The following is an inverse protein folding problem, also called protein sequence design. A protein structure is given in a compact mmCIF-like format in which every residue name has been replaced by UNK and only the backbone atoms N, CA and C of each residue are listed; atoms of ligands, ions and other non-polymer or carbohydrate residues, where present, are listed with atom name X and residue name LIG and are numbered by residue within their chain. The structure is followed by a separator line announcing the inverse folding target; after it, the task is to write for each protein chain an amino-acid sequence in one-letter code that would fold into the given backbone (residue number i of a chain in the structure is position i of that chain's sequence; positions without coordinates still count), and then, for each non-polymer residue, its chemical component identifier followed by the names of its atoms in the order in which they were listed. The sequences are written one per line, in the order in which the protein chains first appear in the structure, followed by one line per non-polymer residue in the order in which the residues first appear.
data_IF_307737641653
#
_entry.id   IF_307737641653
#
_cell.length_a   1.000
_cell.length_b   1.000
_cell.length_c   1.000
_cell.angle_alpha   90.00
_cell.angle_beta   90.00
_cell.angle_gamma   90.00
#
_symmetry.space_group_name_H-M   'P 1'
#
loop_
_entity.id
_entity.type
_entity.pdbx_description
1 polymer ?
#
# COMPACT_ATOMS: atom_id res chain seq x y z
N UNK A 1 -27.34 -28.79 -22.90
CA UNK A 1 -26.57 -29.45 -23.25
C UNK A 1 -24.94 -28.84 -23.42
N UNK A 2 -24.11 -28.91 -22.77
CA UNK A 2 -22.64 -28.75 -22.86
C UNK A 2 -22.37 -27.32 -22.30
N UNK A 3 -22.14 -26.38 -21.59
CA UNK A 3 -21.33 -26.68 -20.68
C UNK A 3 -19.67 -26.65 -21.23
N UNK A 4 -19.30 -25.73 -21.07
CA UNK A 4 -17.69 -25.14 -21.35
C UNK A 4 -16.83 -24.58 -20.77
N UNK A 5 -16.28 -24.98 -19.26
CA UNK A 5 -14.92 -24.29 -18.67
C UNK A 5 -14.74 -23.02 -18.82
N UNK A 6 -14.91 -21.91 -17.83
CA UNK A 6 -14.36 -20.97 -17.66
C UNK A 6 -13.01 -21.53 -16.90
N UNK A 7 -12.20 -20.87 -17.71
CA UNK A 7 -10.76 -21.12 -16.82
C UNK A 7 -10.59 -20.58 -15.51
N UNK A 8 -10.23 -21.42 -14.93
CA UNK A 8 -9.65 -21.22 -13.16
C UNK A 8 -7.97 -20.63 -13.70
N UNK A 9 -7.98 -19.24 -12.72
CA UNK A 9 -6.40 -19.37 -12.18
C UNK A 9 -5.70 -18.58 -12.79
N UNK A 10 -6.13 -17.28 -13.37
CA UNK A 10 -4.59 -16.02 -13.30
C UNK A 10 -5.60 -14.68 -12.68
N UNK A 11 -4.97 -14.61 -11.77
CA UNK A 11 -5.54 -13.04 -10.51
C UNK A 11 -3.77 -12.39 -10.80
N UNK A 12 -4.17 -11.00 -11.45
CA UNK A 12 -3.32 -10.23 -11.29
C UNK A 12 -1.94 -10.45 -12.89
N UNK A 13 -2.07 -9.38 -13.81
CA UNK A 13 -0.75 -9.27 -13.97
C UNK A 13 0.32 -9.89 -13.80
N UNK A 14 1.70 -10.84 -13.78
CA UNK A 14 2.61 -11.65 -13.64
C UNK A 14 3.17 -10.17 -12.65
N UNK A 15 3.14 -9.68 -11.59
CA UNK A 15 3.44 -8.59 -10.81
C UNK A 15 4.81 -9.02 -9.68
N UNK A 16 4.87 -10.28 -9.94
CA UNK A 16 6.19 -11.00 -9.34
C UNK A 16 5.67 -10.98 -7.50
N UNK A 17 4.43 -10.52 -7.35
CA UNK A 17 3.87 -10.87 -5.89
C UNK A 17 3.49 -12.29 -5.60
N UNK A 18 3.72 -13.05 -5.09
CA UNK A 18 2.89 -14.09 -4.73
C UNK A 18 2.86 -13.44 -3.21
N UNK A 19 1.48 -13.26 -3.24
CA UNK A 19 0.71 -13.14 -1.93
C UNK A 19 0.84 -14.55 -1.45
N UNK A 20 1.30 -14.91 -0.65
CA UNK A 20 1.37 -16.40 0.51
C UNK A 20 0.94 -15.81 1.41
N UNK A 21 -0.58 -16.96 1.17
CA UNK A 21 -1.53 -16.97 2.64
C UNK A 21 -2.58 -16.05 2.31
N UNK A 22 -3.08 -15.33 1.09
CA UNK A 22 -4.23 -14.71 1.11
C UNK A 22 -5.02 -14.94 0.10
N UNK A 23 -5.91 -16.00 0.59
CA UNK A 23 -6.69 -16.95 0.21
C UNK A 23 -8.02 -15.35 -0.23
N UNK A 24 -8.35 -15.59 -1.67
CA UNK A 24 -8.76 -14.64 -1.91
C UNK A 24 -10.16 -15.02 -1.84
N UNK A 25 -11.06 -14.60 -1.34
CA UNK A 25 -12.70 -14.81 -0.33
C UNK A 25 -13.47 -15.40 -2.10
N UNK A 26 -13.27 -16.60 -2.14
CA UNK A 26 -14.08 -17.23 -3.31
C UNK A 26 -15.60 -17.59 -2.78
N UNK A 27 -16.30 -16.71 -2.13
CA UNK A 27 -17.62 -16.72 -1.69
C UNK A 27 -18.32 -15.66 -2.42
N UNK A 28 -18.81 -15.83 -3.19
CA UNK A 28 -20.04 -14.85 -3.53
C UNK A 28 -21.26 -15.20 -2.66
N UNK A 29 -21.65 -14.03 -2.09
CA UNK A 29 -22.88 -14.29 -0.71
C UNK A 29 -23.95 -15.10 -2.26
N UNK A 30 -25.06 -15.57 -1.73
CA UNK A 30 -26.01 -16.21 -2.30
C UNK A 30 -26.71 -15.03 -2.83
N UNK A 31 -26.71 -13.83 -2.49
CA UNK A 31 -27.14 -12.81 -3.45
C UNK A 31 -26.45 -11.66 -4.49
N UNK A 32 -25.45 -12.24 -4.81
CA UNK A 32 -24.29 -11.76 -5.64
C UNK A 32 -23.55 -10.36 -5.14
N UNK A 33 -23.26 -10.32 -3.24
CA UNK A 33 -22.59 -9.26 -2.72
C UNK A 33 -21.13 -9.83 -2.76
N UNK A 34 -20.25 -8.98 -3.36
CA UNK A 34 -18.69 -9.13 -3.10
C UNK A 34 -18.56 -8.46 -1.37
N UNK A 35 -17.88 -9.81 -1.06
CA UNK A 35 -17.34 -9.49 0.49
C UNK A 35 -15.93 -8.65 0.96
N UNK A 36 -16.25 -7.66 0.72
CA UNK A 36 -14.53 -6.53 1.55
C UNK A 36 -14.03 -6.73 2.28
N UNK A 37 -12.88 -7.64 1.90
CA UNK A 37 -11.72 -7.82 2.75
C UNK A 37 -11.27 -7.00 4.03
N UNK A 38 -11.50 -7.77 5.02
CA UNK A 38 -10.60 -6.73 6.26
C UNK A 38 -9.21 -7.16 6.52
N UNK A 39 -8.40 -6.34 6.49
CA UNK A 39 -7.22 -6.69 7.07
C UNK A 39 -6.24 -5.93 8.40
N UNK A 40 -6.52 -6.33 9.62
CA UNK A 40 -6.00 -6.13 10.31
C UNK A 40 -4.28 -5.81 10.44
N UNK A 41 -3.83 -5.01 11.62
CA UNK A 41 -2.03 -4.62 11.93
C UNK A 41 -1.68 -5.95 11.90
N UNK A 42 -1.92 -7.36 12.71
CA UNK A 42 -1.49 -8.50 12.96
C UNK A 42 -1.51 -8.96 11.33
N UNK A 43 -2.54 -9.04 10.40
CA UNK A 43 -2.29 -9.52 9.30
C UNK A 43 -0.77 -8.68 8.52
N UNK A 44 -1.44 -7.25 8.68
CA UNK A 44 -0.43 -6.22 7.60
C UNK A 44 1.25 -7.24 7.92
N UNK A 45 0.89 -6.99 9.26
CA UNK A 45 2.91 -7.27 9.79
C UNK A 45 3.52 -8.65 9.20
N UNK A 46 2.50 -9.40 9.45
CA UNK A 46 2.77 -10.78 8.72
C UNK A 46 3.09 -11.54 7.23
N UNK A 47 2.10 -10.08 6.76
CA UNK A 47 1.95 -10.40 5.10
C UNK A 47 2.71 -9.36 4.24
N UNK A 48 3.13 -8.19 4.96
CA UNK A 48 4.14 -6.92 3.72
C UNK A 48 5.67 -7.41 4.42
N UNK A 49 6.10 -7.82 3.70
CA UNK A 49 7.72 -7.75 3.59
C UNK A 49 8.14 -6.61 3.60
N UNK A 50 9.86 -5.76 3.71
CA UNK A 50 10.21 -4.60 2.92
C UNK A 50 10.75 -4.98 1.59
N UNK A 51 10.94 -5.97 1.02
CA UNK A 51 11.06 -6.59 -0.45
C UNK A 51 9.69 -5.98 -1.24
N UNK A 52 8.53 -6.35 -0.64
CA UNK A 52 7.72 -6.20 -1.15
C UNK A 52 7.20 -4.72 -1.42
N UNK A 53 7.07 -4.18 -0.11
CA UNK A 53 7.06 -2.46 -0.28
C UNK A 53 7.99 -1.99 -1.24
N UNK A 54 9.35 -2.48 -1.25
CA UNK A 54 10.20 -1.87 -2.23
C UNK A 54 9.81 -2.03 -3.23
N UNK A 55 9.62 -3.38 -4.21
CA UNK A 55 9.11 -3.52 -5.33
C UNK A 55 8.22 -2.99 -5.84
N UNK A 56 7.14 -3.04 -5.06
CA UNK A 56 5.71 -2.03 -5.40
C UNK A 56 5.89 -0.21 -5.56
N UNK A 57 6.74 0.16 -4.51
CA UNK A 57 6.96 1.64 -4.17
C UNK A 57 7.49 2.06 -5.55
N UNK A 58 8.82 1.12 -5.87
CA UNK A 58 9.69 1.80 -7.24
C UNK A 58 8.73 1.41 -8.06
N UNK A 59 7.89 0.49 -8.42
CA UNK A 59 6.83 0.51 -9.64
C UNK A 59 5.92 1.04 -9.44
N UNK A 60 5.45 1.70 -8.44
CA UNK A 60 4.40 2.72 -8.57
C UNK A 60 5.32 4.03 -9.00
N UNK A 61 6.55 4.58 -8.04
CA UNK A 61 7.06 5.69 -9.08
C UNK A 61 7.54 5.86 -10.18
N UNK A 62 7.52 4.52 -11.09
CA UNK A 62 8.23 4.60 -12.08
C UNK A 62 6.76 4.96 -13.21
N UNK A 63 5.70 4.18 -12.74
CA UNK A 63 4.38 4.34 -13.92
C UNK A 63 3.74 5.54 -13.76
N UNK A 64 3.93 6.60 -12.25
CA UNK A 64 3.51 7.94 -12.04
C UNK A 64 4.48 8.45 -12.45
N UNK A 65 5.68 8.39 -13.04
CA UNK A 65 6.61 9.12 -13.87
C UNK A 65 6.76 8.88 -15.08
N UNK A 66 6.05 8.05 -15.36
CA UNK A 66 5.46 7.60 -16.67
C UNK A 66 4.39 8.61 -17.24
N UNK A 67 3.32 9.04 -16.61
CA UNK A 67 2.08 9.52 -16.47
C UNK A 67 1.06 8.32 -16.85
N UNK A 68 1.33 7.19 -16.35
CA UNK A 68 0.41 5.77 -16.06
C UNK A 68 -0.05 5.70 -14.99
N UNK A 69 -0.23 6.26 -13.62
CA UNK A 69 -0.93 6.73 -13.21
C UNK A 69 -1.16 7.95 -12.31
N UNK A 70 -2.41 7.92 -11.38
CA UNK A 70 -2.81 9.51 -10.90
C UNK A 70 -2.59 9.28 -9.70
N UNK A 71 -2.13 10.78 -8.91
CA UNK A 71 -1.65 10.78 -7.00
C UNK A 71 -2.74 12.05 -7.07
N UNK A 72 -3.87 12.05 -6.07
CA UNK A 72 -4.35 13.48 -5.65
C UNK A 72 -3.54 14.25 -4.80
N UNK A 73 -2.91 15.01 -4.57
CA UNK A 73 -2.57 15.71 -3.55
C UNK A 73 -3.72 15.49 -2.32
N UNK A 74 -2.88 15.46 -1.04
CA UNK A 74 -3.59 15.72 0.44
C UNK A 74 -4.69 16.48 0.68
N UNK A 75 -5.84 15.91 0.59
CA UNK A 75 -6.78 17.05 1.32
C UNK A 75 -6.81 16.44 2.94
N UNK A 76 -7.63 17.98 3.25
CA UNK A 76 -7.74 17.70 4.68
C UNK A 76 -9.18 17.97 5.08
N UNK A 77 -9.91 17.39 5.95
CA UNK A 77 -10.94 18.26 6.68
C UNK A 77 -10.08 18.64 8.23
N UNK A 78 -10.72 19.81 8.95
CA UNK A 78 -10.23 20.22 10.11
C UNK A 78 -11.14 20.57 10.71
N UNK A 79 -11.27 20.02 12.28
CA UNK A 79 -12.39 20.40 12.90
C UNK A 79 -11.56 20.36 14.80
N UNK A 80 -12.22 21.23 15.61
CA UNK A 80 -11.45 21.41 17.10
C UNK A 80 -11.06 20.08 17.22
N UNK A 81 -9.37 19.92 17.72
CA UNK A 81 -8.76 19.06 17.80
C UNK A 81 -8.90 17.28 17.03
N UNK A 82 -9.22 17.43 16.08
CA UNK A 82 -9.46 16.61 15.22
C UNK A 82 -9.45 17.03 13.90
N UNK A 83 -8.12 15.95 12.93
CA UNK A 83 -7.98 16.72 11.28
C UNK A 83 -8.11 15.20 11.05
N UNK A 84 -8.89 15.05 9.75
CA UNK A 84 -9.21 13.89 8.50
C UNK A 84 -7.98 13.83 7.35
N UNK A 85 -7.20 13.49 7.10
CA UNK A 85 -6.04 13.86 6.20
C UNK A 85 -6.98 12.31 4.87
N UNK A 86 -6.83 12.65 3.80
CA UNK A 86 -7.17 11.85 2.59
C UNK A 86 -6.64 12.08 1.51
N UNK A 87 -5.78 11.12 0.93
CA UNK A 87 -5.09 10.94 -0.32
C UNK A 87 -5.15 9.64 -1.13
N UNK A 88 -5.61 9.74 -2.06
CA UNK A 88 -6.14 9.05 -3.41
C UNK A 88 -5.02 8.88 -4.17
N UNK A 89 -5.31 7.87 -5.14
CA UNK A 89 -4.75 8.03 -6.32
C UNK A 89 -5.22 6.28 -6.99
N UNK A 90 -4.84 6.07 -8.41
CA UNK A 90 -5.17 4.75 -9.11
C UNK A 90 -4.47 4.73 -10.39
N UNK A 91 -3.85 3.09 -10.49
CA UNK A 91 -3.17 2.69 -11.32
C UNK A 91 -4.26 1.99 -12.44
N UNK A 92 -4.14 2.79 -13.75
CA UNK A 92 -5.12 2.02 -14.45
C UNK A 92 -4.84 0.49 -15.40
N UNK A 93 -3.53 0.96 -15.54
CA UNK A 93 -3.12 -0.96 -15.63
C UNK A 93 -3.43 -2.16 -14.89
N UNK A 94 -3.25 -1.69 -13.66
CA UNK A 94 -3.65 -2.72 -12.24
C UNK A 94 -5.13 -2.65 -12.28
N UNK A 95 -6.34 -1.65 -12.61
CA UNK A 95 -7.40 -2.40 -12.73
C UNK A 95 -7.97 -1.31 -11.14
N UNK A 96 -7.16 -0.83 -10.32
CA UNK A 96 -6.91 -0.49 -8.57
C UNK A 96 -7.29 0.95 -8.96
N UNK A 97 -8.08 1.02 -8.01
CA UNK A 97 -8.39 2.64 -7.33
C UNK A 97 -7.87 2.66 -5.31
N UNK A 98 -7.64 3.82 -4.76
CA UNK A 98 -7.65 3.52 -3.55
C UNK A 98 -7.52 4.61 -2.75
N UNK A 99 -7.76 5.04 -1.65
CA UNK A 99 -6.94 5.57 -0.67
C UNK A 99 -6.60 5.25 0.85
N UNK A 100 -5.86 6.84 1.36
CA UNK A 100 -5.60 6.58 2.27
C UNK A 100 -6.15 7.64 3.38
N UNK A 101 -6.99 6.93 4.10
CA UNK A 101 -7.58 8.23 4.71
C UNK A 101 -6.96 7.82 6.59
N UNK A 102 -6.75 9.15 7.39
CA UNK A 102 -6.68 8.57 8.71
C UNK A 102 -6.73 10.09 9.41
N UNK A 103 -6.91 9.87 10.74
CA UNK A 103 -7.46 11.32 11.61
C UNK A 103 -6.19 11.19 12.48
N UNK A 104 -5.95 12.85 12.84
CA UNK A 104 -5.33 12.85 13.93
C UNK A 104 -6.09 13.73 14.91
N UNK A 105 -5.89 13.18 15.87
CA UNK A 105 -6.29 13.74 17.23
C UNK A 105 -5.92 14.14 18.86
N UNK A 106 -6.11 14.19 19.95
CA UNK A 106 -5.24 14.06 21.02
C UNK A 106 -4.75 12.59 21.27
N UNK A 107 -5.29 11.70 21.32
CA UNK A 107 -5.30 10.56 21.28
C UNK A 107 -4.64 9.74 20.05
N UNK A 108 -3.72 10.58 19.27
CA UNK A 108 -2.61 9.89 18.71
C UNK A 108 -3.50 9.86 16.86
N UNK A 109 -2.91 9.22 16.28
CA UNK A 109 -3.24 8.61 14.48
C UNK A 109 -4.07 7.62 14.49
N UNK A 110 -4.85 7.67 13.66
CA UNK A 110 -5.80 5.83 13.11
C UNK A 110 -5.66 6.40 11.31
N UNK A 111 -5.15 5.22 11.22
CA UNK A 111 -4.73 4.88 9.19
C UNK A 111 -5.57 3.68 9.24
N UNK A 112 -6.38 4.55 7.84
CA UNK A 112 -6.78 3.08 7.05
C UNK A 112 -6.69 3.28 5.34
N UNK A 113 -6.63 1.98 4.69
CA UNK A 113 -6.59 2.12 3.18
C UNK A 113 -7.83 0.86 2.95
N UNK A 114 -8.60 1.76 1.97
CA UNK A 114 -9.63 1.43 1.13
C UNK A 114 -9.07 1.25 -0.33
N UNK A 115 -9.34 0.19 -0.74
CA UNK A 115 -8.97 -0.60 -2.37
C UNK A 115 -10.44 -0.73 -2.93
N UNK A 116 -10.79 -0.57 -4.31
CA UNK A 116 -11.85 -0.29 -5.39
C UNK A 116 -11.04 -1.37 -6.53
N UNK A 117 -11.75 -1.87 -7.34
CA UNK A 117 -11.68 -2.43 -8.20
C UNK A 117 -12.20 -1.35 -9.41
N UNK A 118 -11.68 -0.83 -10.04
CA UNK A 118 -11.43 0.20 -10.81
C UNK A 118 -12.72 0.43 -12.09
N UNK A 119 -12.63 -0.77 -12.88
CA UNK A 119 -13.83 -0.73 -13.86
C UNK A 119 -15.18 -0.80 -13.15
N UNK A 120 -15.40 -1.81 -12.33
CA UNK A 120 -16.72 -2.39 -11.54
C UNK A 120 -16.76 -1.10 -10.30
N UNK A 121 -16.06 -0.87 -9.71
CA UNK A 121 -15.93 0.39 -8.42
C UNK A 121 -16.81 -0.20 -7.46
N UNK A 122 -15.86 -2.02 -7.12
CA UNK A 122 -16.45 -3.06 -6.11
C UNK A 122 -15.31 -2.51 -4.98
N UNK A 123 -15.92 -2.24 -3.80
CA UNK A 123 -14.55 -2.45 -2.35
C UNK A 123 -14.05 -3.72 -2.07
N UNK A 124 -12.89 -3.92 -2.57
CA UNK A 124 -11.82 -5.19 -2.61
C UNK A 124 -11.36 -5.11 -0.85
N UNK A 125 -10.92 -4.08 -0.83
CA UNK A 125 -10.05 -4.56 0.98
C UNK A 125 -10.20 -2.79 1.68
N UNK A 126 -10.33 -3.12 2.69
CA UNK A 126 -9.98 -2.17 3.76
C UNK A 126 -8.70 -3.01 4.72
N UNK A 127 -8.08 -2.01 5.03
CA UNK A 127 -6.77 -2.37 5.79
C UNK A 127 -6.01 -1.31 6.47
N UNK A 128 -6.00 -1.92 7.61
CA UNK A 128 -5.01 -0.57 9.09
C UNK A 128 -4.07 -0.46 8.33
N UNK A 129 -3.55 0.32 8.63
CA UNK A 129 -2.25 1.40 7.77
C UNK A 129 -1.50 2.19 8.46
N UNK A 130 -1.20 1.51 9.99
CA UNK A 130 0.26 2.62 10.75
C UNK A 130 1.19 1.10 10.26
N UNK A 131 1.25 -0.15 10.05
CA UNK A 131 2.53 -0.43 9.42
C UNK A 131 2.82 -0.72 8.36
N UNK A 132 1.54 -0.51 7.10
CA UNK A 132 1.50 -0.29 5.79
C UNK A 132 2.17 0.78 5.78
N UNK A 133 1.95 2.19 6.70
CA UNK A 133 2.31 3.39 6.10
C UNK A 133 3.77 3.46 6.71
N UNK A 134 4.07 2.98 7.84
CA UNK A 134 5.73 2.59 8.27
C UNK A 134 6.69 2.32 6.90
N UNK A 135 5.98 0.94 6.66
CA UNK A 135 6.76 0.09 5.67
C UNK A 135 7.11 0.43 4.31
N UNK A 136 6.09 1.82 3.72
CA UNK A 136 5.79 2.51 2.29
C UNK A 136 6.73 3.76 2.75
N UNK A 137 6.95 3.87 3.43
CA UNK A 137 7.44 5.40 3.98
C UNK A 137 9.02 5.09 3.69
N UNK A 138 9.56 3.90 4.37
CA UNK A 138 10.46 3.65 4.41
C UNK A 138 11.39 3.11 2.97
N UNK A 139 10.61 2.23 2.17
CA UNK A 139 10.02 1.62 1.10
C UNK A 139 10.60 3.06 0.74
N UNK A 140 9.78 3.86 -0.03
CA UNK A 140 10.09 5.11 -0.61
C UNK A 140 11.25 6.22 -0.54
N UNK A 141 12.24 5.57 0.81
CA UNK A 141 13.43 6.21 1.21
C UNK A 141 14.68 5.46 0.99
N UNK A 142 14.29 4.05 0.65
CA UNK A 142 15.14 3.29 -0.12
C UNK A 142 15.51 3.32 -1.17
N UNK A 143 14.05 2.98 -2.29
CA UNK A 143 14.33 3.47 -3.61
C UNK A 143 14.53 5.36 -4.24
N UNK A 144 14.90 6.25 -3.18
CA UNK A 144 14.85 6.99 -3.49
C UNK A 144 16.81 6.59 -3.72
N UNK A 145 17.69 6.47 -2.26
CA UNK A 145 18.35 6.20 -2.02
C UNK A 145 19.29 5.43 -3.34
N UNK A 146 18.47 4.17 -3.85
CA UNK A 146 18.92 3.27 -4.70
C UNK A 146 18.90 4.25 -5.91
N UNK A 147 18.91 5.51 -6.48
CA UNK A 147 18.67 5.51 -7.41
C UNK A 147 19.88 7.48 -7.24
N UNK A 148 19.54 7.67 -6.53
CA UNK A 148 20.41 8.77 -5.94
C UNK A 148 21.55 8.61 -4.95
N UNK A 149 21.85 8.10 -4.41
CA UNK A 149 23.35 7.91 -3.10
C UNK A 149 24.22 7.22 -4.16
N UNK A 150 25.18 8.09 -3.81
CA UNK A 150 26.82 7.33 -4.68
C UNK A 150 27.09 5.82 -4.30
N UNK A 151 27.66 5.32 -5.35
CA UNK A 151 27.61 3.96 -5.48
C UNK A 151 28.25 3.19 -4.08
N UNK A 152 29.44 4.07 -3.64
CA UNK A 152 30.21 3.73 -3.24
C UNK A 152 30.04 4.17 -1.25
N UNK A 153 28.47 5.35 -1.22
CA UNK A 153 28.19 5.21 -0.29
C UNK A 153 28.51 4.07 1.04
N UNK A 154 28.92 4.06 2.30
CA UNK A 154 29.22 3.51 2.85
C UNK A 154 28.60 3.58 4.57
N UNK A 155 28.87 5.12 4.94
CA UNK A 155 27.81 5.79 6.02
C UNK A 155 26.61 6.23 5.67
N UNK A 156 25.48 5.74 6.42
CA UNK A 156 23.95 6.35 6.80
C UNK A 156 24.20 7.00 7.87
N UNK A 157 23.40 8.72 7.81
CA UNK A 157 23.15 9.69 8.93
C UNK A 157 21.55 9.21 9.20
N UNK A 158 21.47 9.16 10.64
CA UNK A 158 19.72 9.13 11.15
C UNK A 158 19.66 10.34 12.03
N UNK A 159 18.48 10.76 11.58
CA UNK A 159 18.20 11.79 12.71
C UNK A 159 16.57 11.12 13.37
N UNK A 160 16.69 11.03 14.62
CA UNK A 160 15.50 10.53 15.61
C UNK A 160 14.73 12.43 15.91
N UNK A 161 13.27 12.17 15.26
CA UNK A 161 12.43 12.68 16.49
C UNK A 161 11.44 12.71 17.25
N UNK A 162 11.80 13.03 18.59
CA UNK A 162 11.09 12.59 20.05
C UNK A 162 11.22 11.64 19.88
N UNK A 163 12.04 10.49 20.10
CA UNK A 163 11.55 9.21 21.35
C UNK A 163 10.54 7.90 20.74
N UNK A 164 10.70 8.20 19.56
CA UNK A 164 9.54 7.48 18.69
C UNK A 164 10.72 6.45 17.84
N UNK A 165 11.60 5.42 17.23
CA UNK A 165 12.16 5.13 16.39
C UNK A 165 11.20 4.96 15.34
N UNK A 166 11.81 5.64 14.45
CA UNK A 166 11.28 5.21 13.09
C UNK A 166 11.38 4.30 12.25
N UNK A 167 11.17 3.08 13.05
CA UNK A 167 11.45 1.72 12.48
C UNK A 167 11.55 1.10 11.07
N UNK A 168 11.20 2.01 10.41
CA UNK A 168 11.40 2.05 8.84
C UNK A 168 12.56 2.42 8.54
N UNK A 169 13.12 3.57 8.93
CA UNK A 169 14.24 4.29 8.67
C UNK A 169 15.73 3.18 8.73
N UNK A 170 15.87 2.42 9.74
CA UNK A 170 16.95 1.84 9.90
C UNK A 170 16.66 0.54 8.82
N UNK A 171 15.80 0.21 8.49
CA UNK A 171 15.48 -0.91 7.62
C UNK A 171 16.14 -0.75 6.62
N UNK A 172 15.61 0.13 5.99
CA UNK A 172 15.56 1.09 4.35
C UNK A 172 16.45 1.48 3.83
N UNK A 173 17.80 1.50 5.04
CA UNK A 173 18.97 2.09 4.95
C UNK A 173 19.49 1.07 4.66
N UNK A 174 19.71 -0.16 4.89
CA UNK A 174 20.41 -1.64 5.17
C UNK A 174 20.03 -2.66 3.69
N UNK A 175 19.00 -2.18 3.39
CA UNK A 175 18.57 -2.84 1.85
C UNK A 175 18.69 -2.07 0.60
N UNK A 176 19.56 -1.33 0.75
CA UNK A 176 20.09 -0.53 -0.39
C UNK A 176 21.87 -0.84 -0.52
N UNK A 177 21.45 -2.55 -0.60
CA UNK A 177 23.01 -3.11 -0.82
C UNK A 177 22.08 -4.97 -1.39
#
# INVERSE_FOLDING_TARGET
MATGHAASGRWLPDIGLRARGVRAPARTHPNGAHDMLFINEDQVERLLSMDDALRAVEQAFATLGSGKAVNIPRSRVRLPGHTLHVMSGGIPALNLTGLKAYTTTGHGAKFIVLLFQADTGEPLAAIEADRLGQMRTGAASGVATKYMAREDACSVGLSVRDGRPEASSRRSAVYAR
#
